data_IF_009834853875
#
_entry.id   IF_009834853875
#
_cell.length_a   1.000
_cell.length_b   1.000
_cell.length_c   1.000
_cell.angle_alpha   90.00
_cell.angle_beta   90.00
_cell.angle_gamma   90.00
#
_symmetry.space_group_name_H-M   'P 1'
#
loop_
_entity.id
_entity.type
_entity.pdbx_description
1 polymer ?
#
# COMPACT_ATOMS: atom_id res chain seq x y z
N UNK A 1 10.72 -7.97 5.44
CA UNK A 1 9.63 -7.98 4.40
C UNK A 1 10.04 -6.83 3.87
N UNK A 2 9.95 -6.32 2.74
CA UNK A 2 9.80 -5.08 1.43
C UNK A 2 9.01 -5.10 0.92
N UNK A 3 8.76 -3.73 0.93
CA UNK A 3 7.08 -3.29 -0.06
C UNK A 3 8.27 -2.82 -1.04
N UNK A 4 7.51 -3.16 -2.43
CA UNK A 4 8.48 -2.24 -3.36
C UNK A 4 7.66 -1.21 -3.63
N UNK A 5 6.42 -0.93 -3.23
CA UNK A 5 5.34 0.45 -3.89
C UNK A 5 5.49 1.45 -2.40
N UNK A 6 6.60 0.85 -1.62
CA UNK A 6 6.52 1.91 -0.74
C UNK A 6 7.57 2.91 -0.99
N UNK A 7 7.71 4.02 -1.48
CA UNK A 7 9.09 4.64 -2.22
C UNK A 7 9.71 5.67 -1.23
N UNK A 8 10.60 5.92 -1.23
CA UNK A 8 11.12 6.87 -0.69
C UNK A 8 10.89 8.52 -1.16
N UNK A 9 10.11 9.14 -0.35
CA UNK A 9 9.81 10.69 -0.48
C UNK A 9 10.89 11.32 -0.74
N UNK A 10 10.59 12.86 -1.74
CA UNK A 10 11.03 13.66 -1.92
C UNK A 10 11.71 14.52 -1.09
N UNK A 11 12.70 14.41 -0.22
CA UNK A 11 12.92 15.25 0.72
C UNK A 11 14.18 16.11 0.78
N UNK A 12 13.61 17.21 -0.20
CA UNK A 12 14.32 18.30 -1.01
C UNK A 12 13.84 19.39 0.38
N UNK A 13 14.66 20.40 1.32
CA UNK A 13 14.35 21.57 2.01
C UNK A 13 13.55 22.69 1.47
N UNK A 14 13.70 23.09 0.00
CA UNK A 14 13.30 23.77 -0.36
C UNK A 14 12.00 23.81 -0.87
N UNK A 15 11.43 21.88 -0.85
CA UNK A 15 10.03 21.72 -1.56
C UNK A 15 9.60 21.05 -0.17
N UNK A 16 9.98 19.94 0.61
CA UNK A 16 9.14 19.47 1.93
C UNK A 16 9.00 20.13 2.93
N UNK A 17 7.96 20.29 3.14
CA UNK A 17 8.02 21.09 4.69
C UNK A 17 6.88 19.69 5.77
N UNK A 18 6.50 19.80 6.72
CA UNK A 18 5.66 19.09 7.59
C UNK A 18 4.44 18.80 7.07
N UNK A 19 3.93 19.80 6.11
CA UNK A 19 2.45 19.61 5.71
C UNK A 19 2.59 18.73 4.59
N UNK A 20 3.16 18.89 2.91
CA UNK A 20 3.65 18.33 2.36
C UNK A 20 4.17 16.73 2.32
N UNK A 21 5.08 16.53 3.76
CA UNK A 21 5.40 15.13 4.00
C UNK A 21 4.22 14.37 4.26
N UNK A 22 3.14 15.10 5.47
CA UNK A 22 2.38 14.44 5.53
C UNK A 22 1.01 13.59 4.76
N UNK A 23 0.90 14.90 3.89
CA UNK A 23 0.58 14.52 2.74
C UNK A 23 0.29 13.55 1.39
N UNK A 24 2.26 13.28 1.48
CA UNK A 24 2.84 12.17 0.60
C UNK A 24 2.20 10.71 1.45
N UNK A 25 2.63 10.73 2.87
CA UNK A 25 2.15 9.79 3.74
C UNK A 25 0.85 9.07 3.27
N UNK A 26 0.37 10.45 3.47
CA UNK A 26 -1.42 9.81 3.51
C UNK A 26 -1.49 8.84 2.52
N UNK A 27 -0.99 9.52 1.02
CA UNK A 27 -1.41 9.23 -0.46
C UNK A 27 -0.88 7.54 -0.25
N UNK A 28 0.20 7.26 0.34
CA UNK A 28 1.24 6.22 -0.15
C UNK A 28 0.17 4.87 0.46
N UNK A 29 -0.07 5.52 2.11
CA UNK A 29 -0.58 4.68 3.33
C UNK A 29 -2.14 4.22 2.93
N UNK A 30 -2.97 5.07 1.65
CA UNK A 30 -3.98 4.84 1.15
C UNK A 30 -3.53 3.61 0.03
N UNK A 31 -2.40 3.96 -0.81
CA UNK A 31 -2.17 2.99 -1.99
C UNK A 31 -1.76 1.40 -1.20
N UNK A 32 -1.03 1.86 -0.28
CA UNK A 32 -0.62 0.13 0.81
C UNK A 32 -1.93 -0.79 1.21
N UNK A 33 -2.90 0.44 1.54
CA UNK A 33 -3.98 -0.49 2.44
C UNK A 33 -5.15 -0.51 1.15
N UNK A 34 -5.22 -0.34 0.14
CA UNK A 34 -6.09 -0.42 -0.41
C UNK A 34 -5.95 -1.30 -1.51
N UNK A 35 -4.51 -1.41 -1.95
CA UNK A 35 -4.50 -2.37 -3.03
C UNK A 35 -4.32 -3.83 -2.02
N UNK A 36 -4.24 -3.94 -0.71
CA UNK A 36 -3.89 -5.24 -0.35
C UNK A 36 -2.59 -5.42 0.51
N UNK A 37 -1.90 -4.78 -0.09
CA UNK A 37 -0.01 -4.87 0.21
C UNK A 37 -0.18 -4.65 2.17
N UNK A 38 -0.81 -4.43 2.76
CA UNK A 38 -1.00 -4.09 4.12
C UNK A 38 -1.51 -5.37 4.45
N UNK A 39 -2.15 -5.97 3.66
CA UNK A 39 -3.13 -7.16 4.41
C UNK A 39 -2.27 -8.31 4.35
N UNK A 40 -1.45 -8.12 3.62
CA UNK A 40 -0.60 -9.07 2.94
C UNK A 40 0.64 -9.47 4.40
N UNK A 41 0.88 -8.06 4.72
CA UNK A 41 1.72 -7.59 6.01
C UNK A 41 1.34 -8.33 6.98
N UNK A 42 0.10 -8.12 7.82
CA UNK A 42 -0.91 -8.40 8.66
C UNK A 42 -0.21 -10.07 8.96
N UNK A 43 -1.02 -10.46 7.53
CA UNK A 43 -1.14 -12.22 7.18
C UNK A 43 0.14 -12.57 8.15
N UNK A 44 1.20 -12.37 7.02
CA UNK A 44 2.68 -12.77 7.40
C UNK A 44 3.05 -12.57 8.67
N UNK A 45 2.75 -11.12 9.41
CA UNK A 45 3.17 -10.91 10.97
C UNK A 45 2.10 -12.11 11.77
N UNK A 46 0.92 -12.47 11.62
CA UNK A 46 -0.21 -13.25 12.13
C UNK A 46 0.77 -14.62 12.14
N UNK A 47 1.09 -14.90 11.15
CA UNK A 47 0.99 -16.65 10.58
C UNK A 47 2.78 -16.58 11.79
N UNK A 48 3.71 -16.07 12.24
CA UNK A 48 4.41 -15.42 12.90
C UNK A 48 4.06 -16.28 14.18
N UNK A 49 3.12 -15.29 14.77
CA UNK A 49 2.95 -15.20 15.66
C UNK A 49 2.58 -16.69 16.31
N UNK A 50 0.90 -16.74 15.61
CA UNK A 50 0.68 -18.28 15.46
C UNK A 50 1.97 -19.50 15.26
N UNK A 51 2.61 -19.35 14.76
CA UNK A 51 3.72 -20.36 15.45
C UNK A 51 4.04 -20.21 16.34
N UNK A 52 4.34 -19.04 16.73
CA UNK A 52 5.21 -18.87 18.16
C UNK A 52 4.54 -19.16 19.48
N UNK A 53 2.97 -19.29 18.91
CA UNK A 53 2.12 -19.99 20.47
C UNK A 53 2.21 -21.41 20.22
N UNK A 54 2.06 -22.09 19.10
CA UNK A 54 2.16 -23.42 18.87
C UNK A 54 3.12 -23.97 19.11
N UNK A 55 4.33 -23.29 19.86
CA UNK A 55 5.87 -23.58 20.25
C UNK A 55 6.43 -24.57 18.85
N UNK A 56 6.39 -23.84 17.66
CA UNK A 56 6.86 -24.16 16.35
C UNK A 56 8.26 -23.28 16.09
N UNK A 57 9.33 -24.01 15.47
CA UNK A 57 10.24 -23.71 14.84
C UNK A 57 10.23 -22.08 14.15
N UNK A 58 10.54 -20.91 14.90
CA UNK A 58 9.77 -20.18 13.87
C UNK A 58 10.84 -19.59 12.34
N UNK A 59 10.87 -19.81 11.68
CA UNK A 59 10.79 -18.86 10.57
C UNK A 59 10.59 -17.60 10.07
N UNK A 60 11.16 -16.92 10.01
CA UNK A 60 11.63 -15.27 9.67
C UNK A 60 11.12 -14.69 7.71
N UNK A 61 10.00 -14.24 8.52
CA UNK A 61 9.49 -13.68 6.99
C UNK A 61 10.74 -12.75 5.82
N UNK A 62 10.29 -14.07 4.60
CA UNK A 62 10.93 -13.67 4.18
C UNK A 62 10.56 -13.27 2.55
N UNK A 63 9.59 -11.96 3.22
CA UNK A 63 8.96 -11.59 1.99
C UNK A 63 8.99 -10.76 0.82
N UNK A 64 9.07 -10.65 -0.20
CA UNK A 64 9.41 -9.15 -1.14
C UNK A 64 7.64 -8.97 -1.33
N UNK A 65 7.37 -8.01 -1.07
CA UNK A 65 5.42 -7.61 -1.59
C UNK A 65 5.54 -6.82 -2.97
N UNK A 66 5.04 -7.65 -3.81
CA UNK A 66 4.84 -7.02 -5.92
C UNK A 66 3.59 -6.88 -5.31
N UNK A 67 3.56 -6.21 -6.56
CA UNK A 67 1.84 -6.01 -7.15
C UNK A 67 0.81 -6.86 -7.11
N UNK A 68 1.30 -8.31 -7.77
CA UNK A 68 0.46 -9.52 -8.06
C UNK A 68 0.34 -9.97 -6.62
N UNK A 69 1.42 -10.08 -5.78
CA UNK A 69 1.07 -10.06 -4.19
C UNK A 69 0.45 -9.64 -3.29
N UNK A 70 -0.04 -8.11 -3.71
CA UNK A 70 -0.70 -7.39 -2.86
C UNK A 70 -2.23 -7.42 -3.31
N UNK A 71 -2.45 -7.40 -4.71
CA UNK A 71 -3.76 -7.41 -5.00
C UNK A 71 -4.44 -9.24 -4.80
N UNK A 72 -3.34 -10.22 -4.80
CA UNK A 72 -4.01 -11.45 -4.44
C UNK A 72 -4.22 -11.38 -2.89
N UNK A 73 -3.59 -10.97 -2.36
CA UNK A 73 -3.71 -10.88 -0.73
C UNK A 73 -5.38 -9.97 -0.54
N UNK A 74 -5.51 -9.15 -1.41
CA UNK A 74 -6.88 -7.97 -1.25
C UNK A 74 -8.33 -8.57 -1.87
N UNK A 75 -8.43 -9.95 -2.42
CA UNK A 75 -8.99 -10.80 -3.11
C UNK A 75 -10.13 -10.04 -3.45
N UNK A 76 -10.14 -8.77 -4.26
CA UNK A 76 -10.94 -8.49 -5.09
C UNK A 76 -12.00 -9.31 -6.24
N UNK A 77 -13.23 -9.01 -5.81
CA UNK A 77 -14.10 -9.22 -6.26
C UNK A 77 -14.21 -8.99 -7.97
N UNK A 78 -14.19 -7.80 -8.04
CA UNK A 78 -14.24 -7.30 -9.33
C UNK A 78 -12.90 -7.39 -10.25
N UNK A 79 -12.63 -7.94 -11.18
CA UNK A 79 -11.61 -7.82 -12.42
C UNK A 79 -11.00 -6.53 -12.55
N UNK A 80 -11.66 -5.44 -12.78
CA UNK A 80 -11.08 -3.66 -12.51
C UNK A 80 -11.03 -3.65 -11.70
N UNK A 81 -11.36 -3.57 -10.58
CA UNK A 81 -11.13 -3.32 -9.03
C UNK A 81 -8.88 -3.58 -9.05
N UNK A 82 -9.54 -4.93 -8.95
CA UNK A 82 -7.70 -5.58 -9.11
C UNK A 82 -6.70 -5.06 -10.32
N UNK A 83 -7.36 -4.82 -11.30
CA UNK A 83 -6.36 -3.65 -12.35
C UNK A 83 -6.13 -2.93 -12.04
N UNK A 84 -6.66 -1.77 -11.42
CA UNK A 84 -7.03 -0.57 -10.94
C UNK A 84 -6.10 -0.24 -9.76
N UNK A 85 -6.22 -1.56 -9.01
CA UNK A 85 -4.91 -1.87 -7.44
C UNK A 85 -3.47 -2.31 -8.17
N UNK A 86 -3.37 -3.28 -9.35
CA UNK A 86 -1.99 -3.36 -9.87
C UNK A 86 -1.27 -1.98 -10.27
N UNK A 87 -2.41 -1.12 -10.98
CA UNK A 87 -1.71 0.27 -11.88
C UNK A 87 -1.48 0.97 -10.55
N UNK A 88 -2.01 1.27 -9.51
CA UNK A 88 -1.69 2.15 -8.23
C UNK A 88 -0.33 1.51 -7.51
N UNK A 89 -0.43 0.62 -8.01
CA UNK A 89 0.83 0.06 -6.54
C UNK A 89 2.17 0.09 -7.64
N UNK A 90 1.95 -0.33 -9.16
CA UNK A 90 2.94 0.11 -10.24
C UNK A 90 3.52 1.42 -9.96
N UNK A 91 2.77 2.41 -10.23
CA UNK A 91 2.89 3.62 -10.20
C UNK A 91 3.23 4.28 -8.50
N UNK A 92 2.76 4.06 -7.12
CA UNK A 92 3.70 4.37 -6.14
C UNK A 92 4.83 3.61 -6.37
N UNK A 93 5.26 2.20 -6.49
CA UNK A 93 6.65 1.74 -6.63
C UNK A 93 7.62 2.75 -7.58
N UNK A 94 6.57 3.25 -8.64
CA UNK A 94 7.88 3.98 -9.60
C UNK A 94 8.27 5.67 -9.24
N UNK A 95 7.45 6.24 -8.19
CA UNK A 95 7.50 7.19 -7.25
C UNK A 95 9.14 7.88 -6.97
N UNK A 96 9.86 6.08 -6.44
CA UNK A 96 11.06 6.35 -5.90
C UNK A 96 12.14 6.33 -6.90
N UNK A 97 11.39 6.39 -8.24
CA UNK A 97 12.61 6.78 -9.38
C UNK A 97 12.88 8.49 -9.76
N UNK A 98 11.42 8.77 -9.56
CA UNK A 98 11.15 10.49 -9.44
C UNK A 98 12.20 11.01 -8.48
N UNK A 99 12.02 10.68 -7.16
CA UNK A 99 12.51 11.08 -6.10
C UNK A 99 13.86 10.66 -6.11
N UNK A 100 14.55 9.66 -6.51
CA UNK A 100 15.86 9.28 -6.45
C UNK A 100 16.73 10.41 -7.55
N UNK A 101 16.67 10.47 -8.57
CA UNK A 101 16.31 11.50 -9.45
C UNK A 101 16.65 12.86 -8.89
N UNK A 102 15.50 13.36 -8.36
CA UNK A 102 15.40 15.27 -7.76
C UNK A 102 16.11 15.02 -6.45
N UNK A 103 16.74 14.00 -5.90
CA UNK A 103 17.06 13.74 -4.64
C UNK A 103 18.52 14.34 -4.36
N UNK A 104 19.13 13.09 -5.56
CA UNK A 104 20.68 12.86 -5.56
C UNK A 104 21.58 12.81 -7.00
N UNK A 105 20.69 13.18 -7.70
CA UNK A 105 21.15 12.95 -9.30
C UNK A 105 21.26 14.51 -10.03
N UNK A 106 19.85 15.39 -10.00
CA UNK A 106 19.79 16.64 -10.63
C UNK A 106 20.55 17.75 -9.45
N UNK A 107 21.15 18.60 -10.31
CA UNK A 107 21.36 19.99 -9.58
C UNK A 107 20.55 21.00 -9.85
N UNK A 108 21.14 22.02 -9.20
CA UNK A 108 20.55 23.01 -9.47
C UNK A 108 18.63 23.02 -8.53
N UNK A 109 18.16 23.82 -7.92
CA UNK A 109 16.47 23.97 -6.67
C UNK A 109 15.76 23.74 -8.37
N UNK A 110 15.76 25.08 -9.15
CA UNK A 110 14.94 24.81 -10.77
C UNK A 110 15.12 23.60 -10.98
N UNK A 111 15.68 22.74 -11.19
CA UNK A 111 15.71 21.31 -12.32
C UNK A 111 14.70 20.37 -10.60
N UNK A 112 15.46 20.54 -9.78
CA UNK A 112 15.10 19.42 -8.80
C UNK A 112 13.98 19.67 -8.21
N UNK A 113 13.15 20.45 -7.93
CA UNK A 113 12.11 20.70 -7.41
C UNK A 113 11.03 19.98 -7.95
N UNK A 114 10.76 20.60 -9.55
CA UNK A 114 9.76 19.84 -10.33
C UNK A 114 9.52 18.46 -10.31
N UNK A 115 11.03 17.70 -10.35
CA UNK A 115 10.87 16.49 -10.26
C UNK A 115 10.12 15.93 -8.88
N UNK A 116 10.69 16.41 -7.55
CA UNK A 116 10.41 15.67 -6.47
C UNK A 116 8.69 16.48 -6.25
N UNK A 117 8.31 17.19 -7.06
CA UNK A 117 6.61 17.49 -6.93
C UNK A 117 6.22 16.89 -8.10
N UNK A 118 6.90 16.33 -8.94
CA UNK A 118 5.93 15.47 -10.04
C UNK A 118 6.19 14.33 -9.32
N UNK A 119 7.20 13.66 -8.54
CA UNK A 119 6.86 12.46 -8.03
C UNK A 119 5.68 12.20 -6.48
N UNK A 120 5.50 13.14 -5.87
CA UNK A 120 4.23 13.69 -5.16
C UNK A 120 2.89 13.73 -5.94
N UNK A 121 2.65 14.20 -7.28
CA UNK A 121 1.83 14.33 -8.36
C UNK A 121 1.87 12.74 -8.82
N UNK A 122 2.16 11.91 -8.85
CA UNK A 122 2.27 10.24 -9.42
C UNK A 122 1.79 9.56 -7.95
N UNK A 123 2.14 10.16 -6.74
CA UNK A 123 1.95 9.05 -5.58
C UNK A 123 -0.01 10.04 -5.18
N UNK A 124 -0.08 11.15 -5.44
CA UNK A 124 -1.60 11.38 -5.12
C UNK A 124 -2.30 10.70 -6.51
N UNK A 125 -2.10 10.65 -7.97
CA UNK A 125 -2.86 9.91 -8.67
C UNK A 125 -3.04 8.62 -8.08
N UNK A 126 -1.88 7.64 -7.72
CA UNK A 126 -2.00 6.06 -7.06
C UNK A 126 -3.27 5.80 -6.37
N UNK A 127 -2.78 7.00 -5.67
CA UNK A 127 -3.81 7.07 -3.99
C UNK A 127 -5.46 7.20 -4.87
N UNK A 128 -5.50 8.32 -5.70
CA UNK A 128 -7.03 7.81 -6.26
C UNK A 128 -7.24 6.37 -6.76
N UNK A 129 -6.71 6.28 -7.50
CA UNK A 129 -6.71 4.94 -8.47
C UNK A 129 -6.99 3.73 -7.49
N UNK A 130 -6.39 3.71 -6.65
CA UNK A 130 -6.31 2.51 -5.22
C UNK A 130 -7.33 3.06 -4.83
N UNK A 131 -8.41 4.24 -4.73
CA UNK A 131 -9.67 4.87 -4.40
C UNK A 131 -11.00 4.10 -5.09
N UNK A 132 -10.88 4.36 -6.52
CA UNK A 132 -11.40 3.85 -7.46
C UNK A 132 -11.67 2.59 -7.29
N UNK A 133 -10.59 1.80 -7.16
CA UNK A 133 -10.26 0.31 -7.36
C UNK A 133 -11.45 -0.34 -5.84
N UNK A 134 -11.40 0.27 -4.05
CA UNK A 134 -12.31 -0.27 -3.11
C UNK A 134 -13.62 0.40 -3.33
N UNK A 135 -13.82 1.56 -4.49
CA UNK A 135 -15.25 2.17 -4.42
C UNK A 135 -15.99 1.11 -5.72
N UNK A 136 -15.96 0.64 -6.63
CA UNK A 136 -15.95 -0.78 -7.36
C UNK A 136 -16.53 -1.91 -6.50
N UNK A 137 -15.43 -1.83 -5.30
CA UNK A 137 -15.77 -3.58 -3.97
C UNK A 137 -16.56 -2.79 -3.41
N UNK A 138 -17.27 -1.33 -2.77
CA UNK A 138 -18.37 -0.85 -2.63
C UNK A 138 -19.41 -1.04 -3.07
N UNK A 139 -19.01 -0.57 -4.16
CA UNK A 139 -20.32 -0.59 -5.06
C UNK A 139 -21.33 -2.16 -5.53
N UNK A 140 -20.66 -3.35 -5.20
CA UNK A 140 -20.75 -4.37 -5.59
C UNK A 140 -21.36 -5.08 -4.24
N UNK A 141 -20.79 -4.32 -2.67
CA UNK A 141 -21.21 -5.23 -1.89
C UNK A 141 -20.14 -5.92 -1.36
N UNK A 142 -18.70 -5.89 -2.26
CA UNK A 142 -17.89 -7.33 -1.74
C UNK A 142 -16.60 -6.62 -1.26
N UNK A 143 -16.09 -5.87 -0.22
CA UNK A 143 -15.05 -5.35 0.11
C UNK A 143 -14.81 -6.67 1.30
N UNK A 144 -13.94 -6.94 0.89
CA UNK A 144 -12.63 -7.61 1.92
C UNK A 144 -12.79 -7.15 3.43
N UNK A 145 -12.72 -7.60 4.42
CA UNK A 145 -12.17 -7.38 5.49
C UNK A 145 -12.09 -8.52 6.76
N UNK A 146 -11.04 -8.32 7.17
CA UNK A 146 -10.24 -9.53 8.10
C UNK A 146 -10.18 -9.08 9.22
N UNK A 147 -11.08 -8.39 9.96
CA UNK A 147 -10.60 -8.23 11.67
C UNK A 147 -9.96 -9.00 12.41
N UNK A 148 -9.18 -8.84 13.45
CA UNK A 148 -8.97 -10.06 14.74
C UNK A 148 -10.04 -10.01 15.11
N UNK A 149 -10.86 -11.37 16.20
CA UNK A 149 -11.75 -11.39 16.88
C UNK A 149 -10.85 -11.48 17.93
N UNK A 150 -12.00 -11.45 19.23
CA UNK A 150 -11.84 -11.15 20.74
C UNK A 150 -10.34 -12.57 21.17
N UNK A 151 -10.14 -13.44 20.68
CA UNK A 151 -9.23 -14.42 20.92
C UNK A 151 -8.15 -14.71 20.25
N UNK A 152 -7.85 -13.64 19.22
CA UNK A 152 -6.61 -13.42 18.25
C UNK A 152 -6.89 -13.83 16.96
N UNK A 153 -7.66 -14.64 16.73
CA UNK A 153 -7.70 -15.30 15.41
C UNK A 153 -8.65 -14.29 14.22
N UNK A 154 -8.16 -14.47 13.17
CA UNK A 154 -8.74 -13.62 11.86
C UNK A 154 -10.07 -14.16 11.45
N UNK A 155 -11.02 -13.07 11.92
CA UNK A 155 -12.10 -13.41 11.01
C UNK A 155 -12.00 -12.92 9.50
N UNK A 156 -13.45 -12.82 8.84
CA UNK A 156 -13.64 -12.73 7.40
C UNK A 156 -15.03 -11.90 7.02
N UNK A 157 -15.29 -11.23 6.10
CA UNK A 157 -16.95 -10.96 5.48
C UNK A 157 -16.26 -10.19 4.73
N UNK A 158 -17.35 -9.89 3.47
CA UNK A 158 -17.28 -9.12 2.43
C UNK A 158 -18.61 -8.24 2.42
N UNK A 159 -19.64 -8.93 2.54
CA UNK A 159 -20.91 -7.82 2.96
C UNK A 159 -20.86 -6.82 4.33
N UNK A 160 -21.27 -5.36 3.41
CA UNK A 160 -21.43 -4.39 4.37
C UNK A 160 -22.12 -4.85 5.74
N UNK A 161 -23.47 -4.97 5.94
CA UNK A 161 -24.19 -5.54 6.98
C UNK A 161 -24.13 -7.16 7.17
N UNK A 162 -22.81 -7.67 7.63
CA UNK A 162 -22.70 -8.87 8.11
C UNK A 162 -21.94 -8.74 9.79
N UNK A 163 -21.68 -10.02 10.48
CA UNK A 163 -20.99 -10.09 11.08
C UNK A 163 -19.39 -10.89 10.35
N UNK A 164 -17.86 -10.50 10.79
CA UNK A 164 -17.33 -11.28 10.30
C UNK A 164 -17.12 -12.83 10.97
N UNK A 165 -16.67 -13.48 10.69
CA UNK A 165 -16.95 -15.21 10.65
C UNK A 165 -15.06 -15.69 10.90
#
# INVERSE_FOLDING_TARGET
>A
IIVMADPMIGAKREWLDPTEMAIFNADIIKVLAETGALRLVQKTIDGVIEAVEAGNEIELPKLIVTAEKAVEAAKFQNPYAKAKAIAAYEMAGAVAGLDMKGCFMTKGFENFIPLVAAAHEMAACAAALAAEAREIEKSNDTVLRTPHMKEGNVGCKLDLISKPE
#
